data_IF_198919206990
#
_entry.id   IF_198919206990
#
_cell.length_a   1.000
_cell.length_b   1.000
_cell.length_c   1.000
_cell.angle_alpha   90.00
_cell.angle_beta   90.00
_cell.angle_gamma   90.00
#
_symmetry.space_group_name_H-M   'P 1'
#
loop_
_entity.id
_entity.type
_entity.pdbx_description
1 polymer ?
#
# COMPACT_ATOMS: atom_id res chain seq x y z
N UNK A 1 -6.53 -6.06 1.86
CA UNK A 1 -4.71 -6.22 1.20
C UNK A 1 -4.78 -7.10 -0.22
N UNK A 2 -3.91 -6.02 -0.99
CA UNK A 2 -3.34 -6.58 -2.39
C UNK A 2 -2.35 -7.37 -1.71
N UNK A 3 -2.05 -8.94 -2.58
CA UNK A 3 -1.08 -9.49 -2.69
C UNK A 3 0.07 -8.70 -3.58
N UNK A 4 1.33 -8.83 -2.40
CA UNK A 4 2.64 -8.54 -3.27
C UNK A 4 2.55 -8.54 -4.94
N UNK A 5 2.48 -9.43 -5.79
CA UNK A 5 2.70 -9.15 -6.95
C UNK A 5 1.43 -8.38 -7.97
N UNK A 6 0.60 -8.17 -7.22
CA UNK A 6 -0.88 -7.07 -7.19
C UNK A 6 -0.31 -5.01 -7.56
N UNK A 7 0.68 -5.32 -6.59
CA UNK A 7 1.58 -3.84 -6.34
C UNK A 7 2.65 -3.61 -7.21
N UNK A 8 3.36 -4.84 -7.66
CA UNK A 8 4.01 -4.52 -9.07
C UNK A 8 3.55 -4.72 -10.03
N UNK A 9 2.19 -5.76 -9.98
CA UNK A 9 1.82 -5.29 -11.84
C UNK A 9 1.01 -3.77 -11.82
N UNK A 10 0.38 -3.55 -10.95
CA UNK A 10 0.06 -2.01 -10.89
C UNK A 10 1.15 -0.97 -10.77
N UNK A 11 2.34 -0.73 -10.55
CA UNK A 11 2.96 -0.20 -10.53
C UNK A 11 4.03 -0.42 -11.92
N UNK A 12 4.12 -1.46 -12.60
CA UNK A 12 4.87 -1.29 -13.89
C UNK A 12 3.40 -0.97 -14.96
N UNK A 13 2.71 -1.41 -14.21
CA UNK A 13 1.27 -0.75 -15.82
C UNK A 13 1.55 0.80 -15.61
N UNK A 14 1.41 1.46 -14.48
CA UNK A 14 1.62 2.52 -14.03
C UNK A 14 2.33 3.52 -14.75
N UNK A 15 3.78 3.09 -14.73
CA UNK A 15 4.98 3.24 -15.06
C UNK A 15 5.11 3.36 -16.96
N UNK A 16 4.25 2.57 -17.35
CA UNK A 16 4.18 2.40 -18.88
C UNK A 16 3.36 3.81 -19.07
N UNK A 17 2.46 4.24 -18.60
CA UNK A 17 1.39 4.96 -19.07
C UNK A 17 1.55 6.04 -18.46
N UNK A 18 2.86 6.27 -17.51
CA UNK A 18 3.22 7.74 -17.49
C UNK A 18 4.36 8.00 -17.73
N UNK A 19 4.86 7.00 -18.47
CA UNK A 19 6.50 7.14 -18.96
C UNK A 19 7.25 7.17 -18.08
N UNK A 20 7.49 6.23 -16.96
CA UNK A 20 8.82 6.81 -15.86
C UNK A 20 9.32 5.10 -15.68
N UNK A 21 10.79 5.25 -15.47
CA UNK A 21 11.25 4.30 -15.07
C UNK A 21 10.59 3.14 -14.14
N UNK A 22 10.24 1.82 -14.81
CA UNK A 22 9.43 0.77 -14.63
C UNK A 22 10.57 0.29 -13.44
N UNK A 23 11.60 0.02 -13.30
CA UNK A 23 12.33 -0.68 -12.32
C UNK A 23 11.80 0.27 -10.84
N UNK A 24 12.23 1.70 -10.93
CA UNK A 24 12.44 2.45 -10.00
C UNK A 24 10.85 2.54 -8.99
N UNK A 25 9.96 2.69 -10.23
CA UNK A 25 8.25 2.12 -9.96
C UNK A 25 7.60 1.11 -9.05
N UNK A 26 8.70 -0.13 -9.86
CA UNK A 26 8.46 -1.43 -9.29
C UNK A 26 8.69 -1.36 -7.79
N UNK A 27 10.34 -0.67 -7.65
CA UNK A 27 10.49 -0.60 -6.24
C UNK A 27 10.07 0.46 -5.18
N UNK A 28 9.34 0.99 -5.85
CA UNK A 28 8.28 2.23 -4.73
C UNK A 28 7.33 1.59 -4.71
N UNK A 29 6.43 0.78 -5.41
CA UNK A 29 5.31 0.11 -5.58
C UNK A 29 5.25 -1.54 -4.58
N UNK A 30 6.41 -1.50 -4.43
CA UNK A 30 6.58 -2.85 -3.57
C UNK A 30 7.32 -2.51 -2.06
N UNK A 31 8.01 -1.47 -1.96
CA UNK A 31 8.77 -0.86 -0.97
C UNK A 31 7.93 -0.72 0.39
N UNK A 32 6.84 -0.57 0.47
CA UNK A 32 6.41 -0.56 1.83
C UNK A 32 5.67 -2.08 2.25
N UNK A 33 5.89 -3.12 1.55
CA UNK A 33 5.55 -4.56 1.85
C UNK A 33 7.12 -5.05 2.37
N UNK A 34 8.31 -4.87 2.17
CA UNK A 34 9.33 -5.01 2.87
C UNK A 34 9.56 -5.51 4.53
N UNK A 35 8.59 -4.85 4.99
CA UNK A 35 8.45 -5.04 6.62
C UNK A 35 7.72 -6.52 6.54
N UNK A 36 6.91 -7.46 5.65
CA UNK A 36 6.52 -8.40 5.45
C UNK A 36 7.91 -9.18 5.61
N UNK A 37 8.83 -9.07 4.71
CA UNK A 37 10.05 -9.93 4.41
C UNK A 37 10.58 -10.21 5.48
N UNK A 38 11.07 -8.99 6.37
CA UNK A 38 11.40 -8.97 7.60
C UNK A 38 10.70 -10.07 8.59
N UNK A 39 9.50 -9.84 8.73
CA UNK A 39 8.64 -10.91 9.63
C UNK A 39 8.90 -12.61 9.68
N UNK A 40 9.23 -12.78 7.89
CA UNK A 40 9.79 -14.13 7.53
C UNK A 40 10.98 -13.73 8.29
N UNK A 41 12.20 -13.39 8.73
CA UNK A 41 13.48 -13.34 9.30
C UNK A 41 12.94 -13.11 10.91
N UNK A 42 12.02 -13.32 11.22
CA UNK A 42 11.82 -13.95 12.92
C UNK A 42 11.13 -12.26 13.56
N UNK A 43 10.82 -11.45 12.82
CA UNK A 43 10.50 -10.40 13.21
C UNK A 43 8.38 -10.08 13.40
N UNK A 44 7.72 -9.93 14.71
CA UNK A 44 6.60 -10.07 14.96
C UNK A 44 5.92 -9.24 13.89
N UNK A 45 5.36 -10.10 13.01
CA UNK A 45 4.77 -9.60 11.75
C UNK A 45 3.09 -8.61 11.93
N UNK A 46 2.47 -9.34 13.35
CA UNK A 46 1.57 -8.85 13.84
C UNK A 46 1.38 -7.30 14.44
N UNK A 47 3.19 -7.17 14.98
CA UNK A 47 3.15 -5.91 15.82
C UNK A 47 3.56 -4.76 14.49
N UNK A 48 4.76 -5.20 13.68
CA UNK A 48 5.25 -4.38 12.89
C UNK A 48 4.52 -4.01 11.52
N UNK A 49 3.90 -5.16 10.92
CA UNK A 49 3.50 -4.71 9.59
C UNK A 49 2.77 -3.48 10.26
N UNK A 50 2.31 -2.97 8.46
CA UNK A 50 1.14 -1.92 8.47
C UNK A 50 1.22 -0.73 9.35
N UNK A 51 2.37 -0.42 10.12
CA UNK A 51 2.47 0.74 10.65
C UNK A 51 3.28 1.74 9.96
N UNK A 52 5.06 2.00 10.48
CA UNK A 52 6.04 2.86 9.90
C UNK A 52 5.74 2.75 8.33
N UNK A 53 5.66 1.60 7.67
CA UNK A 53 6.23 1.65 6.42
C UNK A 53 4.94 1.77 5.70
N UNK A 54 3.51 1.69 6.03
CA UNK A 54 2.14 1.77 5.48
C UNK A 54 2.11 3.38 5.64
N UNK A 55 2.60 4.54 6.44
CA UNK A 55 2.16 5.39 7.07
C UNK A 55 3.17 6.64 5.93
N UNK A 56 2.20 8.20 6.07
CA UNK A 56 2.77 9.16 5.15
C UNK A 56 4.09 9.37 5.03
N UNK A 57 4.88 8.85 6.28
CA UNK A 57 6.25 8.93 6.68
C UNK A 57 7.03 8.49 4.87
N UNK A 58 6.79 7.35 4.49
CA UNK A 58 7.46 6.81 3.90
C UNK A 58 7.39 7.87 2.42
N UNK A 59 6.67 8.42 1.77
CA UNK A 59 6.39 8.81 0.64
C UNK A 59 6.46 10.37 0.98
N UNK A 60 6.52 11.06 2.62
CA UNK A 60 7.01 12.34 2.54
C UNK A 60 8.95 11.81 1.98
N UNK A 61 9.54 10.84 2.73
CA UNK A 61 11.24 11.11 2.93
C UNK A 61 11.20 10.81 1.38
N UNK A 62 10.64 9.67 0.79
CA UNK A 62 10.92 9.53 -0.89
C UNK A 62 10.66 11.06 -1.66
N UNK A 63 9.69 11.48 -1.19
CA UNK A 63 9.63 13.02 -2.08
C UNK A 63 10.68 13.80 -1.86
N UNK A 64 11.02 14.30 -0.63
CA UNK A 64 11.82 14.88 0.04
C UNK A 64 13.38 14.46 -0.90
N UNK A 65 13.65 13.00 -0.95
CA UNK A 65 15.02 12.89 -1.82
C UNK A 65 14.73 12.66 -3.15
N UNK A 66 13.79 12.93 -3.79
CA UNK A 66 13.74 13.63 -5.10
C UNK A 66 13.86 14.88 -5.85
N UNK A 67 13.93 15.61 -4.58
CA UNK A 67 14.76 16.96 -4.46
C UNK A 67 16.33 17.02 -5.22
N UNK A 68 17.08 16.10 -4.11
CA UNK A 68 18.13 16.06 -4.83
C UNK A 68 18.56 14.94 -5.45
N UNK A 69 17.63 13.77 -6.06
CA UNK A 69 17.95 12.76 -6.64
C UNK A 69 16.61 12.53 -7.57
N UNK A 70 16.56 12.79 -8.67
CA UNK A 70 15.32 12.81 -9.66
C UNK A 70 15.47 11.28 -9.48
N UNK A 71 15.85 10.18 -9.89
CA UNK A 71 15.37 8.89 -9.73
C UNK A 71 14.47 8.23 -8.47
N UNK A 72 14.50 8.71 -7.24
CA UNK A 72 13.42 9.03 -6.02
C UNK A 72 11.89 9.72 -6.96
N UNK A 73 11.82 10.41 -7.94
CA UNK A 73 10.42 11.03 -8.36
C UNK A 73 9.36 9.29 -8.69
N UNK A 74 9.92 8.36 -9.72
CA UNK A 74 9.11 7.18 -9.82
C UNK A 74 8.85 6.38 -8.63
N UNK A 75 9.99 6.56 -7.50
CA UNK A 75 9.92 5.48 -6.68
C UNK A 75 9.06 6.04 -5.58
N UNK A 76 8.25 7.30 -5.58
CA UNK A 76 7.61 8.26 -4.79
C UNK A 76 6.39 8.01 -5.39
N UNK A 77 5.95 7.91 -6.71
CA UNK A 77 4.85 7.64 -7.53
C UNK A 77 4.34 6.24 -7.12
N UNK A 78 5.66 5.12 -7.43
CA UNK A 78 4.99 3.93 -6.87
C UNK A 78 4.51 3.49 -5.19
N UNK A 79 5.12 4.55 -4.35
CA UNK A 79 5.13 4.49 -2.93
C UNK A 79 3.54 4.90 -2.63
N UNK A 80 3.08 6.29 -3.61
CA UNK A 80 1.80 6.41 -3.86
C UNK A 80 0.75 6.12 -4.18
N UNK A 81 1.10 5.00 -5.28
CA UNK A 81 0.01 3.92 -6.26
C UNK A 81 0.07 2.82 -5.08
N UNK A 82 0.85 2.42 -4.75
CA UNK A 82 0.54 1.28 -3.42
C UNK A 82 -0.16 2.05 -1.88
N UNK A 83 0.06 2.69 -1.59
CA UNK A 83 -1.08 3.69 -0.71
C UNK A 83 -2.23 3.17 -0.74
N UNK A 84 -2.63 4.15 -2.65
CA UNK A 84 -4.23 3.84 -3.03
C UNK A 84 -4.65 2.48 -2.89
N UNK A 85 -4.06 2.09 -3.88
CA UNK A 85 -4.10 0.34 -3.81
C UNK A 85 -4.60 -0.49 -2.42
N UNK A 86 -3.79 0.03 -1.29
CA UNK A 86 -4.00 -0.44 0.10
C UNK A 86 -5.01 -0.18 1.08
N UNK A 87 -5.63 1.41 0.09
CA UNK A 87 -6.40 1.91 1.18
C UNK A 87 -8.24 1.15 0.79
N UNK A 88 -7.69 0.39 -0.31
CA UNK A 88 -9.38 0.08 -0.62
C UNK A 88 -10.20 -0.28 0.36
N UNK A 89 -9.67 -1.46 1.38
CA UNK A 89 -10.74 -2.30 1.83
C UNK A 89 -10.00 -2.19 3.69
N UNK A 90 -8.81 -2.59 3.81
CA UNK A 90 -8.29 -2.50 5.05
C UNK A 90 -8.07 -1.48 5.71
N UNK A 91 -7.63 -0.30 4.91
CA UNK A 91 -7.36 0.94 5.51
C UNK A 91 -5.98 0.66 5.54
N UNK A 92 -4.55 2.10 6.18
CA UNK A 92 -3.81 2.06 6.17
C UNK A 92 -3.71 3.00 7.51
N UNK A 93 -2.98 2.94 8.26
CA UNK A 93 -2.49 4.17 9.17
C UNK A 93 -1.39 5.45 8.95
N UNK A 94 -2.82 6.13 8.25
CA UNK A 94 -1.79 6.82 6.97
C UNK A 94 -0.93 7.80 7.78
N UNK A 95 -1.24 8.36 9.34
CA UNK A 95 -0.79 8.99 10.50
C UNK A 95 -0.02 8.74 11.40
N UNK A 96 0.26 7.25 11.24
CA UNK A 96 1.32 6.71 12.36
C UNK A 96 2.66 7.18 12.55
N UNK A 97 2.82 7.57 13.53
CA UNK A 97 2.59 7.06 14.94
C UNK A 97 1.72 8.37 15.68
N UNK A 98 1.56 9.20 15.30
CA UNK A 98 0.89 10.34 15.95
C UNK A 98 -0.98 10.18 15.93
N UNK A 99 -1.49 9.35 14.92
CA UNK A 99 -2.97 9.17 15.26
C UNK A 99 -2.46 7.22 14.51
N UNK A 100 -3.71 6.59 15.38
CA UNK A 100 -3.25 5.30 14.96
C UNK A 100 -4.34 4.53 14.49
N UNK A 101 -5.56 5.82 14.16
CA UNK A 101 -6.51 5.18 12.93
C UNK A 101 -6.06 5.27 11.49
N UNK A 102 -7.25 3.87 11.20
CA UNK A 102 -6.67 3.51 9.92
C UNK A 102 -7.79 3.77 8.67
N UNK A 103 -7.31 4.18 7.67
CA UNK A 103 -8.51 5.29 6.58
C UNK A 103 -7.98 4.18 5.53
N UNK A 104 -9.35 4.36 4.99
CA UNK A 104 -9.97 3.43 4.01
C UNK A 104 -10.60 3.81 2.81
N UNK A 105 -10.81 3.86 2.20
CA UNK A 105 -11.67 4.48 1.01
C UNK A 105 -13.09 3.55 0.88
N UNK A 106 -13.25 2.43 0.94
CA UNK A 106 -14.26 1.85 1.41
C UNK A 106 -14.22 1.45 2.70
N UNK A 107 -15.56 1.91 3.63
CA UNK A 107 -16.18 1.29 4.76
C UNK A 107 -16.63 0.04 4.64
N UNK A 108 -16.06 -0.92 4.75
CA UNK A 108 -16.38 -2.50 5.11
C UNK A 108 -16.72 -2.80 6.41
N UNK A 109 -18.36 -3.16 6.80
CA UNK A 109 -18.24 -3.63 8.06
C UNK A 109 -17.50 -5.18 8.19
N UNK A 110 -16.53 -4.71 8.85
CA UNK A 110 -15.24 -6.33 9.22
C UNK A 110 -16.22 -7.29 10.56
N UNK A 111 -17.04 -7.01 11.01
CA UNK A 111 -17.85 -7.58 11.92
C UNK A 111 -18.77 -8.63 10.99
N UNK A 112 -19.16 -8.53 9.80
CA UNK A 112 -19.89 -9.44 9.12
C UNK A 112 -19.07 -10.93 8.46
N UNK A 113 -18.86 -11.86 9.62
CA UNK A 113 -17.83 -12.94 8.93
C UNK A 113 -19.04 -13.34 7.61
N UNK A 114 -18.17 -13.51 6.26
CA UNK A 114 -18.64 -13.97 4.79
C UNK A 114 -18.59 -15.63 5.20
N UNK A 115 -19.37 -16.21 4.88
CA UNK A 115 -19.51 -17.57 4.70
C UNK A 115 -19.04 -18.18 3.24
N UNK A 116 -19.05 -17.23 2.18
CA UNK A 116 -18.28 -17.48 1.10
C UNK A 116 -18.06 -16.17 0.14
N UNK A 117 -17.55 -16.59 -0.64
CA UNK A 117 -16.96 -15.38 -1.53
C UNK A 117 -17.69 -14.51 -2.28
N UNK A 118 -19.08 -15.41 -2.87
CA UNK A 118 -20.19 -15.05 -3.16
C UNK A 118 -20.64 -14.12 -2.37
N UNK A 119 -20.83 -14.18 -1.17
CA UNK A 119 -21.38 -13.45 0.06
C UNK A 119 -20.52 -12.01 0.13
N UNK A 120 -19.36 -12.33 0.09
CA UNK A 120 -18.13 -10.74 -0.07
C UNK A 120 -18.21 -9.97 -1.33
N UNK A 121 -18.50 -10.44 -2.30
CA UNK A 121 -18.63 -9.96 -3.32
C UNK A 121 -20.25 -9.05 -4.17
N UNK A 122 -21.03 -10.07 -3.11
CA UNK A 122 -22.25 -9.15 -3.02
C UNK A 122 -22.76 -7.78 -2.55
N UNK A 123 -22.15 -8.11 -1.27
CA UNK A 123 -21.75 -7.36 -0.33
C UNK A 123 -20.98 -5.52 -0.75
N UNK A 124 -19.82 -6.23 -1.45
CA UNK A 124 -19.23 -4.75 -2.09
C UNK A 124 -19.56 -4.46 -2.89
N UNK A 125 -20.71 -5.05 -4.12
CA UNK A 125 -21.53 -4.24 -4.67
C UNK A 125 -22.61 -3.69 -4.34
N UNK A 126 -23.34 -3.97 -2.85
CA UNK A 126 -24.19 -3.06 -2.59
C UNK A 126 -23.74 -1.74 -1.62
N UNK A 127 -22.86 -1.88 -1.15
CA UNK A 127 -22.18 -1.00 -0.19
C UNK A 127 -21.36 -0.13 -1.37
N UNK A 128 -21.72 -0.14 -2.96
CA UNK A 128 -20.84 1.42 -3.75
C UNK A 128 -21.76 2.26 -4.25
#
# INVERSE_FOLDING_TARGET
MMIFAGHAGIALIAAYLIKQDPLLMLIGGVMPDLDAILSILGANFGKTHRKITHSIILPIITGILSIWAPAFIPITIGVLIHFITDMDHWGIPLLYPIIKDEYSLIKIDHSKSYKTTKEAIKEWFKNR
#
